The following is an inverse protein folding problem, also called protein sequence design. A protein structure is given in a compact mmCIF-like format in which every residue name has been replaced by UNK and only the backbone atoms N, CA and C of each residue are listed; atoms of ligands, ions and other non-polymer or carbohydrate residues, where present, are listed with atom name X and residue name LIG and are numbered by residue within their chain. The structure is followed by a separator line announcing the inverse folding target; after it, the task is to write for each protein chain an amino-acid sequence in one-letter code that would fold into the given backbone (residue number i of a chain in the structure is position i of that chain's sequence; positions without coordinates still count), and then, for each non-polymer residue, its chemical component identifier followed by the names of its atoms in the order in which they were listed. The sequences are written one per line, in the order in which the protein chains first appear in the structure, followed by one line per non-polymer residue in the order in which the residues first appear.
data_IF_674529985283
#
_entry.id   IF_674529985283
#
_cell.length_a   1.000
_cell.length_b   1.000
_cell.length_c   1.000
_cell.angle_alpha   90.00
_cell.angle_beta   90.00
_cell.angle_gamma   90.00
#
_symmetry.space_group_name_H-M   'P 1'
#
loop_
_entity.id
_entity.type
_entity.pdbx_description
1 polymer ?
#
# COMPACT_ATOMS: atom_id res chain seq x y z
N UNK A 1 26.69 -4.11 68.85
CA UNK A 1 26.05 -3.87 67.72
C UNK A 1 26.02 -2.88 66.74
N UNK A 2 27.37 -3.03 65.98
CA UNK A 2 27.35 -1.97 65.19
C UNK A 2 26.98 -2.06 63.42
N UNK A 3 26.07 -1.55 63.02
CA UNK A 3 25.76 -1.66 62.02
C UNK A 3 26.21 -1.71 60.12
N UNK A 4 25.63 -1.77 59.14
CA UNK A 4 26.47 -2.28 58.19
C UNK A 4 26.73 -1.18 56.90
N UNK A 5 27.84 -1.46 56.49
CA UNK A 5 27.99 -0.73 54.87
C UNK A 5 28.45 -1.76 54.09
N UNK A 6 27.24 -2.15 53.04
CA UNK A 6 27.15 -2.70 51.80
C UNK A 6 27.44 -1.91 50.54
N UNK A 7 28.46 -1.75 49.88
CA UNK A 7 28.23 -0.83 48.56
C UNK A 7 28.02 -1.51 47.66
N UNK A 8 27.08 -1.07 47.44
CA UNK A 8 26.86 -2.47 46.06
C UNK A 8 27.21 -1.32 44.92
N UNK A 9 27.94 -1.84 44.16
CA UNK A 9 28.91 -1.11 42.52
C UNK A 9 27.12 -1.15 41.82
N UNK A 10 26.45 -0.48 41.44
CA UNK A 10 26.22 -0.63 40.24
C UNK A 10 26.63 -0.36 39.48
N UNK A 11 26.94 -1.44 38.58
CA UNK A 11 27.37 -1.58 36.96
C UNK A 11 26.46 -1.25 35.99
N UNK A 12 26.22 0.18 35.36
CA UNK A 12 25.77 1.01 34.73
C UNK A 12 26.13 0.58 33.21
N UNK A 13 24.93 -0.73 32.67
CA UNK A 13 25.16 -0.91 31.42
C UNK A 13 24.76 -0.12 30.38
N UNK A 14 25.59 0.85 29.73
CA UNK A 14 25.06 1.68 28.80
C UNK A 14 24.82 1.13 27.71
N UNK A 15 23.46 0.84 27.59
CA UNK A 15 22.92 0.20 26.07
C UNK A 15 23.40 1.46 25.33
N UNK A 16 24.27 1.92 24.53
CA UNK A 16 24.02 2.32 23.31
C UNK A 16 23.37 1.96 22.43
N UNK A 17 22.40 2.99 22.40
CA UNK A 17 21.02 2.80 21.21
C UNK A 17 21.77 3.21 20.11
N UNK A 18 22.20 2.43 19.09
CA UNK A 18 22.91 3.14 17.59
C UNK A 18 21.33 2.88 16.70
N UNK A 19 21.25 4.39 17.00
CA UNK A 19 20.35 5.41 16.29
C UNK A 19 20.86 5.50 14.37
N UNK A 20 21.14 4.33 13.86
CA UNK A 20 20.98 4.60 12.31
C UNK A 20 20.05 5.39 12.13
N UNK A 21 20.05 6.75 11.35
CA UNK A 21 19.84 7.53 10.75
C UNK A 21 18.78 6.81 9.78
N UNK A 22 17.16 6.37 9.77
CA UNK A 22 16.49 5.93 8.27
C UNK A 22 16.67 6.44 7.23
N UNK A 23 17.04 6.13 6.41
CA UNK A 23 17.33 6.53 5.08
C UNK A 23 15.42 7.35 5.28
N UNK A 24 15.90 8.50 4.16
CA UNK A 24 14.39 9.14 4.48
C UNK A 24 13.77 8.23 2.95
N UNK A 25 12.59 8.20 3.51
CA UNK A 25 11.23 7.46 2.03
C UNK A 25 10.35 8.42 1.79
N UNK A 26 9.74 8.02 0.78
CA UNK A 26 8.64 8.58 0.21
C UNK A 26 7.07 7.62 0.66
N UNK A 27 6.17 8.40 0.85
CA UNK A 27 4.89 7.50 1.87
C UNK A 27 3.84 8.02 0.28
N UNK A 28 2.96 6.52 0.14
CA UNK A 28 2.00 6.80 -0.76
C UNK A 28 1.24 6.04 0.16
N UNK A 29 0.14 7.19 -0.11
CA UNK A 29 -1.49 6.95 0.46
C UNK A 29 -2.61 6.64 -0.15
N UNK A 30 -3.07 5.64 0.30
CA UNK A 30 -3.91 4.78 -0.77
C UNK A 30 -5.34 4.74 0.05
N UNK A 31 -6.34 3.64 -0.29
CA UNK A 31 -7.35 3.27 0.47
C UNK A 31 -7.98 2.14 -0.46
N UNK A 32 -8.16 0.62 0.13
CA UNK A 32 -9.23 -0.02 -0.53
C UNK A 32 -10.48 0.48 -0.82
N UNK A 33 -11.10 0.72 -2.24
CA UNK A 33 -12.41 1.24 -2.11
C UNK A 33 -13.59 -0.19 -2.46
N UNK A 34 -13.10 -0.92 -2.84
CA UNK A 34 -14.17 -2.43 -2.79
C UNK A 34 -13.51 -3.43 -3.46
N UNK A 35 -14.49 -4.53 -3.82
CA UNK A 35 -13.98 -5.25 -4.83
C UNK A 35 -15.10 -5.67 -6.04
N UNK A 36 -14.49 -6.29 -6.95
CA UNK A 36 -15.52 -6.59 -8.40
C UNK A 36 -15.45 -7.28 -9.12
N UNK A 37 -16.03 -7.65 -10.28
CA UNK A 37 -15.80 -8.54 -11.22
C UNK A 37 -15.83 -8.50 -12.83
N UNK A 38 -16.11 -7.62 -12.71
CA UNK A 38 -15.79 -6.42 -14.44
C UNK A 38 -15.53 -4.83 -14.29
N UNK A 39 -14.11 -4.92 -15.16
CA UNK A 39 -13.66 -3.43 -14.94
C UNK A 39 -13.53 -3.49 -16.78
N UNK A 40 -14.05 -2.22 -16.92
CA UNK A 40 -13.50 -1.56 -18.08
C UNK A 40 -12.22 -0.40 -17.84
N UNK A 41 -11.16 -0.97 -19.46
CA UNK A 41 -9.76 -0.52 -18.87
C UNK A 41 -9.53 0.49 -20.00
N UNK A 42 -8.55 0.78 -20.23
CA UNK A 42 -7.94 1.28 -21.52
C UNK A 42 -7.94 0.53 -22.84
N UNK A 43 -7.34 -0.93 -22.75
CA UNK A 43 -7.41 -1.93 -23.65
C UNK A 43 -8.65 -2.90 -23.87
N UNK A 44 -9.61 -2.57 -23.03
CA UNK A 44 -10.99 -3.06 -23.34
C UNK A 44 -11.61 -3.76 -21.85
N UNK A 45 -13.05 -4.49 -22.15
CA UNK A 45 -12.99 -4.92 -20.54
C UNK A 45 -12.98 -6.22 -20.07
N UNK A 46 -12.68 -6.13 -18.97
CA UNK A 46 -11.74 -7.35 -18.38
C UNK A 46 -13.10 -8.06 -17.35
N UNK A 47 -13.47 -9.43 -16.83
CA UNK A 47 -13.97 -10.09 -16.79
C UNK A 47 -12.85 -11.10 -15.49
N UNK A 48 -12.98 -10.89 -14.26
CA UNK A 48 -12.50 -11.85 -13.68
C UNK A 48 -13.19 -13.42 -13.67
N UNK A 49 -11.83 -14.03 -13.88
CA UNK A 49 -12.69 -15.73 -13.76
C UNK A 49 -12.76 -16.38 -12.68
N UNK A 50 -14.02 -17.17 -13.07
CA UNK A 50 -14.06 -18.20 -11.68
C UNK A 50 -12.85 -18.39 -10.48
N UNK A 51 -13.82 -18.14 -9.27
CA UNK A 51 -12.37 -17.76 -7.83
C UNK A 51 -11.42 -16.96 -8.47
N UNK A 52 -12.09 -15.71 -8.60
CA UNK A 52 -11.15 -14.24 -8.41
C UNK A 52 -12.33 -13.14 -8.45
N UNK A 53 -11.74 -11.94 -8.10
CA UNK A 53 -12.42 -10.84 -8.10
C UNK A 53 -10.73 -9.66 -8.48
N UNK A 54 -11.76 -8.63 -8.71
CA UNK A 54 -10.40 -6.99 -8.78
C UNK A 54 -10.87 -6.67 -7.37
N UNK A 55 -9.49 -6.73 -6.62
CA UNK A 55 -9.77 -5.27 -5.73
C UNK A 55 -9.72 -4.03 -6.22
N UNK A 56 -10.08 -3.02 -5.85
CA UNK A 56 -10.13 -1.77 -6.11
C UNK A 56 -9.50 -0.81 -5.43
N UNK A 57 -8.47 -0.20 -5.55
CA UNK A 57 -7.42 0.86 -4.48
C UNK A 57 -7.95 2.35 -5.56
N UNK A 58 -7.57 3.49 -4.58
CA UNK A 58 -7.02 4.42 -5.05
C UNK A 58 -6.05 5.14 -4.27
N UNK A 59 -4.65 5.35 -5.08
CA UNK A 59 -3.78 6.13 -4.68
C UNK A 59 -4.15 7.49 -4.74
N UNK A 60 -4.00 8.51 -3.62
CA UNK A 60 -4.56 9.83 -3.93
C UNK A 60 -3.71 10.64 -3.37
N UNK A 61 -2.31 10.40 -2.65
CA UNK A 61 -1.48 11.70 -2.09
C UNK A 61 -0.13 10.65 -1.91
N UNK A 62 1.27 10.98 -2.74
CA UNK A 62 2.62 11.16 -2.30
C UNK A 62 3.05 11.66 -1.54
N UNK A 63 3.42 11.34 -0.48
CA UNK A 63 4.32 12.49 0.52
C UNK A 63 5.90 12.21 0.21
N UNK A 64 6.35 13.04 -0.54
CA UNK A 64 8.06 13.09 -0.57
C UNK A 64 8.74 14.11 -0.22
N UNK A 65 7.76 14.79 1.05
CA UNK A 65 8.34 16.29 1.68
C UNK A 65 9.76 16.19 2.23
N UNK A 66 10.08 14.40 2.54
CA UNK A 66 11.67 14.22 3.69
C UNK A 66 12.56 13.72 2.36
N UNK A 67 12.28 13.61 1.14
CA UNK A 67 13.23 12.86 0.20
C UNK A 67 13.69 13.85 -0.55
N UNK A 68 15.01 14.35 -0.38
CA UNK A 68 15.76 14.99 -1.17
C UNK A 68 16.02 15.12 -3.04
N UNK A 69 15.54 13.82 -3.25
CA UNK A 69 14.99 12.84 -4.53
C UNK A 69 14.17 13.20 -5.49
N UNK A 70 14.05 13.51 -6.44
CA UNK A 70 12.56 13.25 -7.77
C UNK A 70 12.99 12.06 -8.42
N UNK A 71 11.73 11.81 -8.38
CA UNK A 71 11.33 10.43 -9.03
C UNK A 71 10.16 10.22 -9.81
N UNK A 72 9.65 8.90 -10.53
CA UNK A 72 8.44 9.18 -11.04
C UNK A 72 7.60 7.91 -10.48
N UNK A 73 6.35 8.25 -10.03
CA UNK A 73 5.25 7.25 -9.38
C UNK A 73 4.65 6.49 -10.69
N UNK A 74 4.56 5.26 -10.65
CA UNK A 74 3.81 4.49 -12.04
C UNK A 74 2.83 3.51 -10.84
N UNK A 75 1.40 4.19 -11.28
CA UNK A 75 0.72 3.09 -10.49
C UNK A 75 0.64 1.45 -10.79
N UNK A 76 0.75 1.19 -12.06
CA UNK A 76 1.40 -0.19 -12.82
C UNK A 76 2.23 -1.04 -12.09
N UNK A 77 3.26 -0.38 -11.50
CA UNK A 77 4.01 -0.62 -10.29
C UNK A 77 3.61 -0.92 -9.05
N UNK A 78 2.42 -1.01 -8.79
CA UNK A 78 2.01 -1.77 -7.50
C UNK A 78 1.33 -2.75 -7.76
N UNK A 79 1.71 -3.34 -6.16
CA UNK A 79 1.39 -5.04 -6.12
C UNK A 79 1.08 -5.12 -4.68
N UNK A 80 0.17 -6.22 -4.24
CA UNK A 80 0.05 -6.60 -2.96
C UNK A 80 1.20 -6.52 -2.20
N UNK A 81 1.18 -6.43 -0.97
CA UNK A 81 1.95 -6.96 -0.29
C UNK A 81 1.95 -8.31 0.29
N UNK A 82 1.13 -9.36 0.36
CA UNK A 82 1.23 -10.48 0.52
C UNK A 82 0.62 -11.48 -1.20
N UNK A 83 1.31 -12.69 -1.23
CA UNK A 83 0.32 -13.40 -2.12
C UNK A 83 -0.96 -13.86 -1.85
N UNK A 84 -1.74 -14.41 -2.58
CA UNK A 84 -1.23 -14.62 -4.33
C UNK A 84 -1.83 -12.82 -5.46
N UNK A 85 -1.05 -12.94 -6.17
CA UNK A 85 -1.37 -11.76 -6.62
C UNK A 85 -1.18 -12.56 -7.94
N UNK A 86 -2.40 -12.51 -9.00
CA UNK A 86 -2.33 -12.27 -10.32
C UNK A 86 -1.43 -11.03 -11.20
N UNK A 87 -2.25 -9.82 -10.91
CA UNK A 87 -2.27 -8.96 -12.22
C UNK A 87 -2.63 -7.89 -11.41
N UNK A 88 -1.75 -6.83 -11.58
CA UNK A 88 -2.20 -5.19 -11.75
C UNK A 88 -2.94 -4.83 -13.05
N UNK A 89 -4.05 -4.59 -13.01
CA UNK A 89 -4.94 -4.12 -14.20
C UNK A 89 -4.94 -2.89 -15.46
N UNK A 90 -4.04 -2.25 -14.38
CA UNK A 90 -3.48 -1.01 -15.16
C UNK A 90 -2.67 0.17 -14.20
N UNK A 91 -2.41 1.26 -14.84
CA UNK A 91 -1.76 2.29 -14.64
C UNK A 91 -2.36 3.42 -15.44
N UNK A 92 -2.34 4.87 -14.79
CA UNK A 92 -2.78 6.45 -15.35
C UNK A 92 -0.97 6.52 -16.19
N UNK A 93 -0.20 6.00 -16.33
CA UNK A 93 1.00 6.36 -16.50
C UNK A 93 2.07 6.66 -15.18
N UNK A 94 3.43 7.08 -15.39
CA UNK A 94 4.09 7.76 -14.76
C UNK A 94 3.61 9.19 -14.42
N UNK A 95 3.67 9.42 -12.87
CA UNK A 95 4.05 10.35 -12.49
C UNK A 95 4.73 11.54 -11.59
N UNK A 96 4.99 12.52 -12.13
CA UNK A 96 6.65 13.30 -11.90
C UNK A 96 6.27 13.62 -9.91
N UNK A 97 7.19 13.33 -9.25
CA UNK A 97 6.93 13.69 -8.02
C UNK A 97 8.51 14.13 -7.76
N UNK A 98 8.32 15.40 -7.10
CA UNK A 98 9.56 16.32 -7.08
C UNK A 98 10.16 15.93 -5.50
N UNK A 99 11.42 16.10 -5.69
CA UNK A 99 12.29 16.46 -3.90
C UNK A 99 11.52 17.59 -3.71
N UNK A 100 11.18 16.73 -2.25
CA UNK A 100 10.31 17.81 -0.89
C UNK A 100 9.11 18.27 -1.49
N UNK A 101 8.59 17.37 -1.96
CA UNK A 101 6.74 17.79 -2.64
C UNK A 101 6.37 17.09 -2.03
N UNK A 102 4.72 17.55 -2.05
CA UNK A 102 3.53 16.21 -1.53
C UNK A 102 3.20 16.26 -3.22
N UNK A 103 2.12 15.36 -3.49
CA UNK A 103 1.97 15.22 -4.87
C UNK A 103 0.34 14.87 -4.64
N UNK A 104 -1.25 15.07 -5.00
CA UNK A 104 -2.10 14.52 -5.41
C UNK A 104 -2.40 13.81 -6.00
N UNK A 105 -2.93 13.07 -6.26
CA UNK A 105 -3.52 11.92 -7.12
C UNK A 105 -4.83 11.70 -6.85
N UNK A 106 -5.44 11.04 -8.53
CA UNK A 106 -6.65 10.35 -8.37
C UNK A 106 -6.43 8.97 -9.44
N UNK A 107 -5.12 8.18 -8.81
CA UNK A 107 -4.90 7.13 -9.29
C UNK A 107 -5.63 5.81 -8.76
N UNK A 108 -6.42 4.97 -10.24
CA UNK A 108 -7.26 4.07 -9.52
C UNK A 108 -6.74 3.13 -9.90
N UNK A 109 -6.59 1.57 -9.18
CA UNK A 109 -5.54 0.29 -9.18
C UNK A 109 -6.64 -0.38 -9.14
N UNK A 110 -6.84 -1.10 -10.34
CA UNK A 110 -7.45 -2.78 -9.78
C UNK A 110 -6.54 -3.48 -10.36
N UNK A 111 -6.24 -4.85 -8.94
CA UNK A 111 -5.42 -5.78 -8.77
C UNK A 111 -6.61 -7.41 -8.89
N UNK A 112 -6.27 -8.14 -9.77
CA UNK A 112 -6.98 -9.45 -9.80
C UNK A 112 -6.11 -10.65 -8.39
N UNK A 113 -7.31 -10.50 -7.87
CA UNK A 113 -7.04 -11.38 -6.64
C UNK A 113 -8.17 -13.11 -6.71
N UNK A 114 -7.20 -13.64 -5.97
CA UNK A 114 -7.98 -15.44 -6.33
C UNK A 114 -8.81 -15.09 -4.94
N UNK A 115 -9.98 -15.89 -4.87
CA UNK A 115 -10.89 -15.95 -3.58
C UNK A 115 -11.11 -17.37 -3.49
N UNK A 116 -11.74 -17.93 -2.58
CA UNK A 116 -12.55 -19.33 -2.34
C UNK A 116 -13.62 -19.20 -3.30
N UNK A 117 -14.48 -18.43 -3.29
CA UNK A 117 -16.11 -18.18 -3.89
C UNK A 117 -15.88 -18.29 -5.35
N UNK A 118 -16.61 -18.70 -6.14
CA UNK A 118 -17.00 -19.04 -7.27
C UNK A 118 -17.09 -17.85 -8.10
N UNK A 119 -18.17 -16.63 -7.03
CA UNK A 119 -18.27 -15.37 -7.45
C UNK A 119 -16.99 -14.04 -7.01
N UNK A 120 -16.19 -14.59 -6.16
CA UNK A 120 -15.06 -13.80 -6.13
C UNK A 120 -15.87 -12.83 -4.88
N UNK A 121 -17.25 -13.11 -3.99
CA UNK A 121 -17.70 -12.08 -3.41
C UNK A 121 -16.81 -12.25 -1.55
N UNK A 122 -16.32 -13.41 -1.00
CA UNK A 122 -15.57 -13.55 -0.10
C UNK A 122 -14.14 -12.60 -0.02
N UNK A 123 -13.67 -11.82 -1.27
CA UNK A 123 -12.41 -10.85 -1.04
C UNK A 123 -12.98 -9.56 -0.86
N UNK A 124 -14.15 -9.33 -0.46
CA UNK A 124 -14.83 -8.18 -0.08
C UNK A 124 -15.01 -8.04 1.34
N UNK A 125 -14.21 -9.14 2.03
CA UNK A 125 -14.27 -9.51 3.89
C UNK A 125 -12.22 -9.37 4.04
N UNK A 126 -11.93 -9.41 2.66
CA UNK A 126 -10.32 -9.10 2.86
C UNK A 126 -9.78 -7.62 2.82
N UNK A 127 -8.86 -7.54 3.97
CA UNK A 127 -8.12 -6.17 4.18
C UNK A 127 -6.99 -6.24 3.10
N UNK A 128 -7.13 -6.03 2.23
CA UNK A 128 -6.04 -6.04 1.43
C UNK A 128 -4.64 -4.96 1.29
N UNK A 129 -3.36 -5.28 1.82
CA UNK A 129 -2.39 -3.90 1.49
C UNK A 129 -1.59 -4.04 0.23
N UNK A 130 -1.01 -3.03 -0.14
CA UNK A 130 -0.46 -2.51 -1.59
C UNK A 130 0.91 -1.78 -0.66
N UNK A 131 1.34 -2.38 -1.56
CA UNK A 131 3.13 -2.35 -1.52
C UNK A 131 3.86 -1.75 -3.19
N UNK A 132 4.98 -0.77 -3.08
CA UNK A 132 5.75 -0.04 -4.30
C UNK A 132 7.11 -0.56 -4.30
N UNK A 133 6.98 -1.44 -5.56
CA UNK A 133 8.93 -2.22 -5.12
C UNK A 133 10.07 -0.60 -5.29
N UNK A 134 10.58 -1.29 -4.63
CA UNK A 134 11.68 0.51 -4.81
C UNK A 134 12.16 0.19 -6.25
N UNK A 135 11.97 1.62 -6.68
CA UNK A 135 12.41 1.73 -7.79
C UNK A 135 13.45 3.48 -8.14
N UNK A 136 14.92 3.13 -8.71
CA UNK A 136 15.99 4.35 -8.40
C UNK A 136 15.16 5.33 -9.69
N UNK A 137 15.48 6.31 -8.69
CA UNK A 137 15.95 6.97 -7.93
C UNK A 137 15.17 6.59 -6.48
N UNK A 138 14.28 6.61 -6.27
CA UNK A 138 13.22 6.69 -5.18
C UNK A 138 14.09 5.80 -3.91
N UNK A 139 14.45 6.32 -2.65
CA UNK A 139 14.62 5.31 -1.67
C UNK A 139 13.93 4.90 -1.01
N UNK A 140 13.55 4.00 -1.12
CA UNK A 140 12.27 3.40 -0.35
C UNK A 140 11.14 3.96 -0.39
N UNK A 141 9.89 3.09 -0.68
CA UNK A 141 8.44 3.46 -0.41
C UNK A 141 7.96 2.68 0.88
N UNK A 142 6.77 3.98 1.71
CA UNK A 142 5.79 2.91 2.59
C UNK A 142 4.83 3.20 1.40
N UNK A 143 3.33 2.08 1.98
CA UNK A 143 2.20 1.85 1.92
C UNK A 143 1.39 2.45 3.35
N UNK A 144 0.88 3.73 3.02
CA UNK A 144 0.13 4.17 4.31
C UNK A 144 -1.41 3.90 3.86
N UNK A 145 -1.90 2.90 4.26
CA UNK A 145 -3.27 2.47 3.80
C UNK A 145 -4.47 3.28 4.75
N UNK A 146 -5.48 4.19 4.41
CA UNK A 146 -6.56 4.82 5.11
C UNK A 146 -7.33 4.28 5.97
N UNK A 147 -8.13 3.76 5.41
CA UNK A 147 -9.03 2.65 6.03
C UNK A 147 -8.34 1.25 6.26
N UNK A 148 -7.28 1.37 6.96
CA UNK A 148 -6.62 -0.17 7.52
C UNK A 148 -7.27 -0.95 8.34
N UNK A 149 -7.84 -0.51 9.08
CA UNK A 149 -8.66 -1.50 10.28
C UNK A 149 -10.41 -1.40 9.33
N UNK A 150 -10.53 -1.32 8.25
CA UNK A 150 -11.82 -1.64 7.74
C UNK A 150 -11.86 -3.05 7.35
N UNK A 151 -13.03 -4.33 7.85
CA UNK A 151 -13.32 -5.25 7.94
C UNK A 151 -14.10 -5.93 6.69
N UNK A 152 -14.42 -4.94 6.27
CA UNK A 152 -15.61 -5.57 4.84
C UNK A 152 -15.81 -4.22 3.70
N UNK A 153 -15.57 -4.26 2.77
CA UNK A 153 -16.21 -3.51 1.89
C UNK A 153 -16.86 -3.80 0.61
N UNK A 154 -17.40 -2.86 -0.37
CA UNK A 154 -18.13 -3.37 -0.80
C UNK A 154 -18.08 -4.05 -2.05
N UNK A 155 -18.69 -5.39 -2.24
CA UNK A 155 -18.83 -5.92 -3.76
C UNK A 155 -20.35 -5.88 -4.62
N UNK A 156 -19.28 -5.73 -6.28
CA UNK A 156 -20.86 -4.92 -6.73
C UNK A 156 -20.14 -6.28 -8.20
N UNK A 157 -20.75 -6.26 -9.27
CA UNK A 157 -20.78 -6.69 -10.90
C UNK A 157 -19.61 -6.33 -11.63
N UNK A 158 -19.39 -4.46 -11.52
CA UNK A 158 -19.34 -3.43 -12.30
C UNK A 158 -18.05 -2.80 -11.21
N UNK A 159 -17.01 -2.51 -11.81
CA UNK A 159 -15.79 -1.89 -10.50
C UNK A 159 -16.29 -0.55 -10.41
N UNK A 160 -16.76 0.42 -11.66
CA UNK A 160 -17.46 1.69 -11.65
C UNK A 160 -18.34 1.78 -11.04
N UNK A 161 -19.03 1.35 -10.56
CA UNK A 161 -20.41 0.91 -9.02
C UNK A 161 -19.67 1.45 -7.49
N UNK A 162 -18.25 0.64 -7.50
CA UNK A 162 -17.26 1.04 -6.42
C UNK A 162 -16.68 2.26 -6.20
N UNK A 163 -15.93 2.61 -7.66
CA UNK A 163 -14.83 3.72 -8.21
C UNK A 163 -15.72 4.74 -7.37
N UNK A 164 -16.91 5.26 -7.61
CA UNK A 164 -17.42 6.44 -7.65
C UNK A 164 -17.93 7.23 -8.86
N UNK A 165 -18.57 7.05 -9.37
CA UNK A 165 -18.89 7.48 -10.78
C UNK A 165 -18.34 9.48 -10.89
#
# INVERSE_FOLDING_TARGET
MNSLRMVSALLALALSACTTPLDPIAVIHYRQLGVCTHAQTGSGAITAPAGHAIAVFKVFRIDNTKLGKSWSFDSAAMQLASPPMKQNLGGTGPVPVGAGQAVTLNARIGILVETEKPDGSDAAATNYFLAYPMVPPAPGTLGAKENASQVSYPFAADCNAIAGG
#
